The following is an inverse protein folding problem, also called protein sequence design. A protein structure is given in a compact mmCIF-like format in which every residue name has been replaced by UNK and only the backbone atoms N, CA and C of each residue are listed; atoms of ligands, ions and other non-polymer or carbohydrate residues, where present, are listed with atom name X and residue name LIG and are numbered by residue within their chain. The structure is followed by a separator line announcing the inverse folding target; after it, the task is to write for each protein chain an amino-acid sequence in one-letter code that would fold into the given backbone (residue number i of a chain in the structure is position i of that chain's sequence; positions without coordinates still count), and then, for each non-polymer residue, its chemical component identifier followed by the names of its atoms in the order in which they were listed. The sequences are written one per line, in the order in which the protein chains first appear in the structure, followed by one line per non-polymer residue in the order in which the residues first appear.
data_IF_271188904287
#
_entry.id   IF_271188904287
#
_cell.length_a   1.000
_cell.length_b   1.000
_cell.length_c   1.000
_cell.angle_alpha   90.00
_cell.angle_beta   90.00
_cell.angle_gamma   90.00
#
_symmetry.space_group_name_H-M   'P 1'
#
loop_
_entity.id
_entity.type
_entity.pdbx_description
1 polymer ?
#
# COMPACT_ATOMS: atom_id res chain seq x y z
N UNK A 1 1.20 9.02 -8.80
CA UNK A 1 2.16 8.85 -9.67
C UNK A 1 2.95 7.58 -9.39
N UNK A 2 3.83 6.98 -9.85
CA UNK A 2 4.72 6.21 -9.67
C UNK A 2 4.56 4.95 -9.02
N UNK A 3 2.74 4.70 -8.37
CA UNK A 3 2.62 3.71 -8.07
C UNK A 3 2.98 2.31 -8.72
N UNK A 4 3.70 1.42 -7.76
CA UNK A 4 3.35 -0.07 -8.34
C UNK A 4 2.80 -0.99 -7.57
N UNK A 5 1.82 -1.93 -8.53
CA UNK A 5 1.34 -3.05 -7.97
C UNK A 5 2.22 -4.24 -8.20
N UNK A 6 2.58 -4.60 -7.28
CA UNK A 6 3.56 -5.99 -7.58
C UNK A 6 2.87 -7.16 -7.41
N UNK A 7 1.79 -7.52 -7.73
CA UNK A 7 0.75 -9.19 -7.79
C UNK A 7 1.82 -9.97 -8.15
N UNK A 8 3.19 -10.35 -8.83
CA UNK A 8 3.69 -11.31 -9.53
C UNK A 8 4.46 -11.20 -8.92
N UNK A 9 5.59 -12.64 -8.80
CA UNK A 9 7.21 -12.95 -8.51
C UNK A 9 7.67 -13.56 -8.94
N UNK A 10 8.72 -14.46 -8.18
CA UNK A 10 9.44 -15.54 -8.42
C UNK A 10 9.66 -16.13 -7.31
N UNK A 11 9.75 -17.21 -7.52
CA UNK A 11 10.35 -18.37 -6.53
C UNK A 11 11.70 -18.03 -5.51
N UNK A 12 11.68 -17.93 -4.41
CA UNK A 12 12.96 -17.61 -3.86
C UNK A 12 13.73 -18.40 -4.14
N UNK A 13 13.87 -20.00 -3.92
CA UNK A 13 15.14 -20.99 -4.05
C UNK A 13 15.11 -20.36 -5.29
N UNK A 14 16.82 -20.48 -5.66
CA UNK A 14 16.78 -20.62 -7.21
C UNK A 14 16.68 -21.42 -7.70
N UNK A 15 16.74 -22.83 -7.58
CA UNK A 15 16.18 -23.41 -8.84
C UNK A 15 15.19 -23.68 -9.26
N UNK A 16 14.26 -23.36 -7.94
CA UNK A 16 12.46 -23.63 -8.51
C UNK A 16 12.53 -22.14 -9.78
N UNK A 17 13.42 -20.80 -9.31
CA UNK A 17 12.97 -19.83 -10.32
C UNK A 17 13.77 -20.49 -11.60
N UNK A 18 14.71 -21.22 -11.66
CA UNK A 18 15.30 -21.30 -12.76
C UNK A 18 14.54 -22.17 -13.71
N UNK A 19 13.59 -22.70 -13.14
CA UNK A 19 12.42 -23.56 -14.17
C UNK A 19 11.33 -22.78 -14.19
N UNK A 20 11.16 -21.25 -14.33
CA UNK A 20 10.08 -20.77 -14.67
C UNK A 20 8.97 -20.58 -13.56
N UNK A 21 8.86 -21.42 -12.30
CA UNK A 21 8.19 -20.90 -11.16
C UNK A 21 7.99 -19.59 -10.33
N UNK A 22 7.10 -18.98 -10.66
CA UNK A 22 6.27 -18.01 -10.22
C UNK A 22 5.63 -17.54 -9.18
N UNK A 23 5.15 -16.31 -8.73
CA UNK A 23 4.36 -16.42 -7.21
C UNK A 23 3.01 -15.59 -8.57
N UNK A 24 2.13 -15.26 -7.48
CA UNK A 24 0.99 -14.45 -7.86
C UNK A 24 -0.49 -14.27 -6.69
N UNK A 25 -0.85 -12.92 -6.69
CA UNK A 25 -1.43 -12.59 -4.72
C UNK A 25 -2.30 -11.81 -5.71
N UNK A 26 -3.21 -11.72 -5.34
CA UNK A 26 -4.01 -10.74 -5.49
C UNK A 26 -3.88 -9.07 -4.82
N UNK A 27 -3.97 -8.21 -5.23
CA UNK A 27 -3.74 -7.30 -4.28
C UNK A 27 -5.09 -6.50 -4.23
N UNK A 28 -5.82 -6.14 -2.87
CA UNK A 28 -7.06 -5.84 -3.05
C UNK A 28 -6.70 -4.07 -2.30
N UNK A 29 -7.55 -3.63 -2.98
CA UNK A 29 -7.45 -1.65 -2.32
C UNK A 29 -8.94 -1.35 -2.09
N UNK A 30 -9.37 -1.05 -0.67
CA UNK A 30 -10.43 -0.97 -0.92
C UNK A 30 -10.98 0.47 -0.99
N UNK A 31 -12.15 0.70 -1.21
CA UNK A 31 -12.73 2.82 -1.60
C UNK A 31 -11.75 3.33 -0.60
N UNK A 32 -11.82 4.65 -1.08
CA UNK A 32 -11.59 5.62 -0.91
C UNK A 32 -10.07 5.48 -0.13
N UNK A 33 -8.88 5.15 -0.49
CA UNK A 33 -7.51 4.88 -0.24
C UNK A 33 -6.65 5.75 -1.72
N UNK A 34 -5.53 6.48 -0.57
CA UNK A 34 -5.07 7.20 -0.88
C UNK A 34 -3.30 6.43 -0.99
N UNK A 35 -2.68 6.40 -2.25
CA UNK A 35 -1.34 6.19 -2.37
C UNK A 35 -0.92 7.07 -2.75
N UNK A 36 0.18 7.61 -1.63
CA UNK A 36 0.96 8.44 -2.05
C UNK A 36 2.77 8.45 -3.38
N UNK A 37 2.87 9.21 -3.71
CA UNK A 37 4.07 8.63 -5.13
C UNK A 37 5.01 7.90 -4.89
N UNK A 38 4.98 7.18 -5.92
CA UNK A 38 6.40 5.99 -5.78
C UNK A 38 6.03 4.58 -4.60
N UNK A 39 5.11 4.79 -4.10
CA UNK A 39 4.76 3.55 -3.01
C UNK A 39 4.82 2.28 -3.90
N UNK A 40 5.18 1.09 -3.27
CA UNK A 40 4.88 -0.11 -3.77
C UNK A 40 4.11 -1.03 -2.75
N UNK A 41 3.19 -1.61 -3.12
CA UNK A 41 2.26 -2.84 -2.80
C UNK A 41 2.37 -3.91 -3.15
N UNK A 42 2.90 -4.64 -2.34
CA UNK A 42 3.30 -6.35 -2.64
C UNK A 42 1.53 -7.12 -2.56
N UNK A 43 2.54 -8.26 -3.31
CA UNK A 43 1.05 -8.77 -3.80
C UNK A 43 0.73 -9.71 -2.21
N UNK A 44 -0.74 -9.95 -2.37
CA UNK A 44 -1.52 -10.83 -1.12
C UNK A 44 -2.04 -9.38 0.13
N UNK A 45 -1.72 -8.37 -0.45
CA UNK A 45 -1.80 -7.11 0.72
C UNK A 45 -3.30 -6.88 0.13
N UNK A 46 -4.10 -6.34 1.33
CA UNK A 46 -5.38 -5.42 1.30
C UNK A 46 -4.89 -4.56 1.84
N UNK A 47 -5.33 -3.72 1.39
CA UNK A 47 -5.42 -2.03 2.36
C UNK A 47 -6.80 -1.50 2.34
N UNK A 48 -7.33 -1.26 3.51
CA UNK A 48 -8.59 -1.17 4.39
C UNK A 48 -8.96 0.37 3.78
N UNK A 49 -10.48 0.62 3.57
CA UNK A 49 -10.93 1.60 3.46
C UNK A 49 -10.53 3.01 4.20
N UNK A 50 -10.40 3.87 3.16
CA UNK A 50 -10.07 5.25 3.77
C UNK A 50 -8.71 5.73 4.33
N UNK A 51 -7.74 4.49 3.83
CA UNK A 51 -6.51 4.58 4.56
C UNK A 51 -5.14 5.42 4.10
N UNK A 52 -4.25 6.01 4.58
CA UNK A 52 -3.38 6.41 3.24
C UNK A 52 -2.30 5.96 3.73
N UNK A 53 -1.22 5.85 2.38
CA UNK A 53 -0.03 5.09 2.46
C UNK A 53 0.78 6.64 1.87
N UNK A 54 1.78 6.89 2.75
CA UNK A 54 3.13 7.84 2.49
C UNK A 54 3.74 7.27 0.92
N UNK A 55 4.23 8.57 0.69
CA UNK A 55 5.05 8.49 -0.36
C UNK A 55 6.21 7.41 -0.14
N UNK A 56 6.24 6.84 -1.13
CA UNK A 56 8.01 5.79 -0.91
C UNK A 56 7.62 5.02 -0.37
N UNK A 57 6.62 4.55 0.22
CA UNK A 57 6.56 3.35 1.24
C UNK A 57 6.60 1.79 0.13
N UNK A 58 6.76 0.73 1.00
CA UNK A 58 7.01 -0.48 0.68
C UNK A 58 5.96 -1.04 1.44
N UNK A 59 4.40 -2.06 0.74
CA UNK A 59 3.47 -2.48 1.74
C UNK A 59 3.43 -3.63 1.91
N UNK A 60 4.17 -4.44 2.67
CA UNK A 60 4.38 -5.81 2.79
C UNK A 60 3.18 -6.47 3.49
N UNK A 61 2.42 -6.40 4.32
CA UNK A 61 1.37 -6.74 5.13
C UNK A 61 0.02 -5.45 5.09
N UNK A 62 -0.88 -6.19 5.35
CA UNK A 62 -2.69 -5.83 5.50
C UNK A 62 -2.24 -4.62 6.03
N UNK A 63 -3.17 -3.19 5.75
CA UNK A 63 -3.21 -2.16 6.44
C UNK A 63 -4.95 -2.10 6.95
N UNK A 64 -4.84 -2.13 8.10
CA UNK A 64 -6.35 -1.74 8.34
C UNK A 64 -7.20 -0.26 7.75
N UNK A 65 -8.29 -0.29 7.97
CA UNK A 65 -9.27 0.61 7.20
C UNK A 65 -9.11 1.95 8.40
N UNK A 66 -8.95 3.16 7.65
CA UNK A 66 -8.92 4.46 8.12
C UNK A 66 -7.74 4.94 9.17
N UNK A 67 -6.63 4.51 8.77
CA UNK A 67 -5.11 4.59 9.50
C UNK A 67 -4.26 5.51 8.13
N UNK A 68 -3.26 6.10 8.72
CA UNK A 68 -1.91 6.39 7.86
C UNK A 68 -0.90 5.44 8.05
N UNK A 69 -0.10 4.83 7.34
CA UNK A 69 0.69 3.92 7.31
C UNK A 69 1.70 4.44 6.83
N UNK A 70 3.04 4.03 6.79
CA UNK A 70 3.90 4.48 5.93
C UNK A 70 5.37 3.95 6.08
N UNK A 71 6.44 3.96 5.23
CA UNK A 71 7.56 3.24 5.46
C UNK A 71 8.20 2.26 4.50
N UNK A 72 9.45 1.65 5.19
CA UNK A 72 10.05 0.76 4.45
C UNK A 72 10.78 -0.42 5.40
N UNK A 73 10.17 -1.25 5.69
CA UNK A 73 8.56 -1.30 5.25
C UNK A 73 7.95 -1.20 6.06
N UNK A 74 6.86 -0.51 5.39
CA UNK A 74 5.28 0.16 5.39
C UNK A 74 4.56 -0.28 6.83
N UNK A 75 4.36 0.50 7.87
CA UNK A 75 4.09 0.52 9.40
C UNK A 75 2.84 1.35 9.57
N UNK A 76 1.64 1.30 10.28
CA UNK A 76 0.72 2.21 10.92
C UNK A 76 1.48 2.75 11.89
N UNK A 77 1.15 4.10 11.60
CA UNK A 77 0.97 5.23 11.88
C UNK A 77 0.22 5.80 13.34
N UNK A 78 -1.07 5.79 12.71
CA UNK A 78 -1.72 6.33 13.74
C UNK A 78 -3.38 6.27 12.89
N UNK A 79 -4.36 6.05 13.54
CA UNK A 79 -5.63 6.57 13.05
C UNK A 79 -5.68 7.69 12.16
N UNK A 80 -6.79 7.74 11.89
CA UNK A 80 -7.28 9.31 10.78
C UNK A 80 -8.80 9.02 12.02
N UNK A 81 -8.53 10.78 12.35
CA UNK A 81 -9.64 11.38 13.03
C UNK A 81 -10.41 12.26 12.49
N UNK A 82 -12.01 13.12 13.16
CA UNK A 82 -12.24 14.56 12.81
C UNK A 82 -11.27 15.38 12.65
N UNK A 83 -9.71 15.28 13.48
CA UNK A 83 -8.90 16.88 13.37
C UNK A 83 -8.23 16.94 12.41
N UNK A 84 -8.49 15.50 11.43
CA UNK A 84 -7.57 15.69 10.00
C UNK A 84 -8.48 16.10 9.23
N UNK A 85 -9.12 16.58 9.62
CA UNK A 85 -10.39 17.50 8.34
C UNK A 85 -10.08 18.72 8.29
N UNK A 86 -10.03 19.21 6.82
CA UNK A 86 -9.54 20.53 6.86
C UNK A 86 -10.97 21.27 6.37
N UNK A 87 -10.68 23.18 6.89
CA UNK A 87 -11.87 23.72 6.39
C UNK A 87 -11.92 24.04 4.94
N UNK A 88 -12.82 24.37 4.12
CA UNK A 88 -13.25 24.67 3.22
C UNK A 88 -12.31 25.67 2.60
N UNK A 89 -11.98 26.37 3.49
CA UNK A 89 -11.43 27.85 2.79
C UNK A 89 -10.13 27.49 2.88
N UNK A 90 -9.74 26.05 3.91
CA UNK A 90 -7.96 26.26 3.36
C UNK A 90 -7.36 24.97 2.71
N UNK A 91 -8.59 24.64 1.78
CA UNK A 91 -8.39 23.53 0.39
C UNK A 91 -7.74 25.00 -0.55
N UNK A 92 -6.48 23.94 -0.82
CA UNK A 92 -5.95 24.62 -2.19
C UNK A 92 -5.92 24.39 -3.63
N UNK A 93 -6.89 23.00 -3.47
CA UNK A 93 -6.51 22.67 -5.24
C UNK A 93 -8.90 22.42 -4.96
#
# INVERSE_FOLDING_TARGET
PGVCLACSGHAIHPEQRSQGIGTSAPITIEENVWIGANATVCGGVTIGAGSVIGAGSVVTHDIPAGVIAAGVPCRVIRDITEKDKIKPEDILF
#
